data_IF_755911014198
#
_entry.id   IF_755911014198
#
_cell.length_a   1.000
_cell.length_b   1.000
_cell.length_c   1.000
_cell.angle_alpha   90.00
_cell.angle_beta   90.00
_cell.angle_gamma   90.00
#
_symmetry.space_group_name_H-M   'P 1'
#
loop_
_entity.id
_entity.type
_entity.pdbx_description
1 polymer ?
#
# COMPACT_ATOMS: atom_id res chain seq x y z
N UNK A 1 -29.20 15.96 -1.71
CA UNK A 1 -27.64 15.82 -1.68
C UNK A 1 -27.26 15.80 -2.97
N UNK A 2 -26.53 16.65 -2.91
CA UNK A 2 -26.04 16.83 -4.21
C UNK A 2 -24.72 15.62 -4.64
N UNK A 3 -24.72 15.55 -5.99
CA UNK A 3 -23.87 14.61 -6.89
C UNK A 3 -22.04 14.55 -6.20
N UNK A 4 -21.82 16.38 -5.46
CA UNK A 4 -20.81 16.46 -5.12
C UNK A 4 -20.86 15.90 -4.10
N UNK A 5 -21.51 15.76 -2.77
CA UNK A 5 -21.63 15.54 -2.00
C UNK A 5 -21.52 13.85 -1.59
N UNK A 6 -22.34 13.30 -2.70
CA UNK A 6 -22.24 11.79 -2.55
C UNK A 6 -20.84 11.40 -3.38
N UNK A 7 -20.33 11.97 -3.92
CA UNK A 7 -18.94 11.74 -4.50
C UNK A 7 -18.05 12.29 -3.50
N UNK A 8 -17.82 13.25 -2.69
CA UNK A 8 -17.12 13.57 -1.61
C UNK A 8 -17.69 12.51 -0.10
N UNK A 9 -18.71 12.07 -0.42
CA UNK A 9 -18.59 10.68 0.60
C UNK A 9 -18.11 9.51 0.22
N UNK A 10 -18.29 9.14 -0.64
CA UNK A 10 -17.81 7.66 -1.56
C UNK A 10 -16.16 8.13 -1.52
N UNK A 11 -15.60 9.06 -1.80
CA UNK A 11 -13.73 9.38 -1.85
C UNK A 11 -13.82 9.71 -0.37
N UNK A 12 -14.07 9.95 0.46
CA UNK A 12 -14.46 10.17 1.95
C UNK A 12 -13.99 8.73 2.71
N UNK A 13 -14.98 7.78 1.92
CA UNK A 13 -14.50 6.67 3.25
C UNK A 13 -14.47 5.04 2.46
N UNK A 14 -13.94 4.88 1.89
CA UNK A 14 -13.20 3.69 1.37
C UNK A 14 -11.83 3.03 1.89
N UNK A 15 -11.04 3.66 1.92
CA UNK A 15 -9.52 3.79 2.57
C UNK A 15 -9.29 5.32 3.06
N UNK A 16 -9.09 4.78 4.22
CA UNK A 16 -8.10 5.15 5.12
C UNK A 16 -8.18 7.09 5.88
N UNK A 17 -8.95 6.78 6.92
CA UNK A 17 -8.59 8.45 8.07
C UNK A 17 -8.11 7.60 8.91
N UNK A 18 -8.06 5.77 9.28
CA UNK A 18 -6.97 5.57 10.55
C UNK A 18 -5.92 5.38 10.14
N UNK A 19 -5.16 4.62 8.94
CA UNK A 19 -4.25 4.41 8.61
C UNK A 19 -2.97 5.40 8.72
N UNK A 20 -3.01 6.27 8.69
CA UNK A 20 -2.38 7.88 8.26
C UNK A 20 -1.98 8.43 9.75
N UNK A 21 -0.81 8.35 10.22
CA UNK A 21 -0.62 8.67 11.47
C UNK A 21 0.36 10.16 11.13
N UNK A 22 0.73 10.60 12.14
CA UNK A 22 1.38 11.48 12.13
C UNK A 22 2.30 11.68 12.92
N UNK A 23 3.57 11.92 12.53
CA UNK A 23 4.73 11.92 13.40
C UNK A 23 5.52 13.13 13.74
N UNK A 24 5.56 14.35 15.00
CA UNK A 24 5.65 15.32 15.37
C UNK A 24 7.51 15.15 15.30
N UNK A 25 8.42 15.84 14.62
CA UNK A 25 9.93 15.95 14.83
C UNK A 25 9.95 17.12 14.96
N UNK A 26 10.64 18.08 16.31
CA UNK A 26 11.20 19.14 16.45
C UNK A 26 9.34 20.19 16.33
N UNK A 27 9.98 20.77 15.02
CA UNK A 27 9.06 22.07 14.57
C UNK A 27 8.35 21.01 13.42
N UNK A 28 8.27 20.07 12.61
CA UNK A 28 8.13 19.54 11.49
C UNK A 28 7.45 18.33 11.89
N UNK A 29 5.98 18.08 10.86
CA UNK A 29 4.77 17.27 11.20
C UNK A 29 4.98 16.11 9.86
N UNK A 30 5.57 15.39 9.99
CA UNK A 30 5.11 14.43 8.91
C UNK A 30 4.32 13.25 9.28
N UNK A 31 3.59 12.69 7.68
CA UNK A 31 2.97 12.04 7.86
C UNK A 31 3.18 10.71 7.12
N UNK A 32 2.60 9.56 7.95
CA UNK A 32 3.18 7.91 7.56
C UNK A 32 2.03 6.97 7.60
N UNK A 33 2.06 6.34 6.32
CA UNK A 33 1.34 4.75 6.41
C UNK A 33 1.48 4.07 7.38
N UNK A 34 0.61 3.80 8.61
CA UNK A 34 1.00 2.72 10.10
C UNK A 34 0.73 1.66 9.05
N UNK A 35 1.61 0.42 9.10
CA UNK A 35 1.32 -0.99 8.87
C UNK A 35 0.79 -1.63 10.04
N UNK A 36 1.03 -1.36 11.25
CA UNK A 36 0.25 -2.32 12.23
C UNK A 36 -1.20 -1.87 11.92
N UNK A 37 -1.57 -0.35 11.70
CA UNK A 37 -2.82 -0.44 11.67
C UNK A 37 -3.73 -1.06 10.40
N UNK A 38 -2.68 -0.82 9.05
CA UNK A 38 -3.24 -1.50 7.84
C UNK A 38 -3.48 -3.48 8.18
N UNK A 39 -2.53 -3.86 9.02
CA UNK A 39 -2.45 -5.79 9.46
C UNK A 39 -3.76 -5.63 10.20
N UNK A 40 -4.15 -4.12 11.13
CA UNK A 40 -5.10 -5.18 12.18
C UNK A 40 -6.81 -5.05 11.19
N UNK A 41 -6.34 -3.90 10.43
CA UNK A 41 -7.94 -3.83 9.15
C UNK A 41 -8.06 -4.55 7.79
N UNK A 42 -6.69 -5.84 7.81
CA UNK A 42 -7.21 -6.26 6.26
C UNK A 42 -6.56 -8.04 7.70
N UNK A 43 -6.55 -7.58 8.70
CA UNK A 43 -6.43 -9.12 9.49
C UNK A 43 -5.10 -9.72 9.00
N UNK A 44 -3.65 -9.00 8.81
CA UNK A 44 -2.51 -9.84 8.32
C UNK A 44 -1.65 -9.95 9.52
N UNK A 45 -0.91 -11.17 9.36
CA UNK A 45 0.13 -11.46 10.57
C UNK A 45 1.24 -10.46 10.08
N UNK A 46 1.65 -9.71 10.62
CA UNK A 46 3.09 -8.68 10.18
C UNK A 46 4.43 -9.84 10.70
N UNK A 47 4.01 -10.41 11.66
CA UNK A 47 5.52 -11.04 12.44
C UNK A 47 5.29 -12.10 11.41
N UNK A 48 4.88 -12.85 10.69
CA UNK A 48 5.28 -14.30 9.72
C UNK A 48 5.75 -13.79 8.56
N UNK A 49 5.21 -12.07 8.06
CA UNK A 49 5.64 -11.59 6.73
C UNK A 49 7.22 -11.02 7.30
N UNK A 50 7.98 -11.60 5.82
CA UNK A 50 9.39 -11.26 5.61
C UNK A 50 9.31 -9.77 5.27
N UNK A 51 10.63 -9.18 5.64
CA UNK A 51 10.55 -7.53 5.64
C UNK A 51 10.25 -7.06 4.28
N UNK A 52 10.79 -7.89 3.33
CA UNK A 52 10.57 -7.13 2.03
C UNK A 52 9.30 -7.27 1.10
N UNK A 53 8.34 -7.80 1.87
CA UNK A 53 6.82 -7.72 1.94
C UNK A 53 6.04 -6.63 2.34
N UNK A 54 6.81 -6.61 3.57
CA UNK A 54 6.54 -5.03 4.51
C UNK A 54 6.65 -3.40 3.33
N UNK A 55 7.71 -3.78 2.47
CA UNK A 55 8.25 -2.80 2.08
C UNK A 55 7.36 -2.91 1.08
N UNK A 56 6.91 -3.67 0.54
CA UNK A 56 6.01 -3.71 -1.03
C UNK A 56 4.54 -3.17 -0.45
N UNK A 57 3.89 -4.03 0.46
CA UNK A 57 2.88 -3.60 1.66
C UNK A 57 2.53 -1.96 1.85
N UNK A 58 3.82 -1.18 2.24
CA UNK A 58 3.90 0.13 2.70
C UNK A 58 3.99 1.14 1.05
N UNK A 59 4.41 0.18 0.41
CA UNK A 59 4.79 0.99 -1.01
C UNK A 59 2.80 1.04 -1.90
N UNK A 60 2.38 -0.45 -1.94
CA UNK A 60 1.46 -0.16 -2.25
C UNK A 60 0.15 1.16 -1.53
N UNK A 61 0.29 0.79 0.35
CA UNK A 61 -0.63 1.73 0.65
C UNK A 61 -0.40 2.92 0.24
N UNK A 62 0.91 3.49 0.62
CA UNK A 62 1.24 5.10 0.00
C UNK A 62 0.87 5.19 -1.33
N UNK A 63 0.89 4.89 -2.28
CA UNK A 63 0.52 5.27 -3.76
C UNK A 63 -1.01 4.71 -4.06
N UNK A 64 -1.53 3.86 -3.46
CA UNK A 64 -3.08 3.36 -3.64
C UNK A 64 -4.20 4.39 -4.23
N UNK A 65 -4.57 5.17 -5.17
CA UNK A 65 -5.06 5.65 -5.17
C UNK A 65 -6.59 4.81 -5.43
N UNK A 66 -7.52 4.47 -4.22
CA UNK A 66 -8.83 4.22 -4.45
C UNK A 66 -9.02 2.95 -5.83
N UNK A 67 -8.06 2.28 -5.80
CA UNK A 67 -8.48 1.33 -6.65
C UNK A 67 -9.20 -0.04 -5.98
N UNK A 68 -10.20 -0.48 -6.34
CA UNK A 68 -10.50 -1.81 -6.09
C UNK A 68 -9.27 -3.04 -6.10
N UNK A 69 -8.26 -2.87 -7.03
CA UNK A 69 -6.89 -3.63 -7.40
C UNK A 69 -6.16 -3.76 -5.82
N UNK A 70 -6.21 -2.67 -5.18
CA UNK A 70 -6.13 -2.61 -4.06
C UNK A 70 -6.21 -3.67 -2.83
N UNK A 71 -7.70 -3.48 -2.98
CA UNK A 71 -7.76 -4.73 -1.68
C UNK A 71 -7.45 -6.06 -2.38
N UNK A 72 -7.78 -6.31 -3.39
CA UNK A 72 -7.47 -7.98 -3.67
C UNK A 72 -5.77 -8.16 -3.98
N UNK A 73 -5.37 -7.18 -3.89
CA UNK A 73 -3.47 -7.07 -3.76
C UNK A 73 -3.14 -7.39 -2.38
N UNK A 74 -3.72 -6.57 -1.39
CA UNK A 74 -3.52 -6.79 0.03
C UNK A 74 -4.23 -7.92 0.06
N UNK A 75 -5.14 -8.49 0.44
CA UNK A 75 -5.76 -10.34 0.15
C UNK A 75 -4.76 -10.94 0.19
N UNK A 76 -3.97 -10.83 -1.62
CA UNK A 76 -3.21 -11.69 -2.08
C UNK A 76 -1.86 -12.11 -1.18
N UNK A 77 -1.80 -11.23 -0.41
CA UNK A 77 -0.45 -10.76 0.78
C UNK A 77 -0.88 -12.12 1.91
N UNK A 78 -1.94 -12.00 2.03
CA UNK A 78 -2.59 -12.88 3.66
C UNK A 78 -2.45 -14.19 2.77
N UNK A 79 -3.23 -14.58 1.56
CA UNK A 79 -3.02 -16.12 0.79
C UNK A 79 -1.88 -15.96 0.57
N UNK A 80 -0.54 -15.41 0.07
CA UNK A 80 0.91 -15.08 0.23
C UNK A 80 1.69 -15.91 1.43
N UNK A 81 1.27 -15.80 2.85
CA UNK A 81 1.57 -15.76 3.63
C UNK A 81 1.18 -17.56 4.45
N UNK A 82 0.58 -17.91 4.03
CA UNK A 82 -0.30 -19.16 4.43
C UNK A 82 0.43 -20.37 2.99
N UNK A 83 0.98 -19.85 2.11
CA UNK A 83 1.50 -20.86 0.97
C UNK A 83 2.27 -19.54 0.10
N UNK A 84 3.40 -19.23 0.07
CA UNK A 84 4.06 -18.66 -0.80
C UNK A 84 4.54 -19.07 -2.33
N UNK A 85 4.67 -20.45 -2.46
CA UNK A 85 4.56 -21.20 -3.82
C UNK A 85 3.10 -21.03 -4.48
N UNK A 86 2.13 -20.44 -4.23
CA UNK A 86 0.88 -20.93 -4.87
C UNK A 86 0.48 -19.65 -5.36
N UNK A 87 0.81 -18.38 -4.69
CA UNK A 87 0.65 -17.09 -5.18
C UNK A 87 1.49 -16.80 -6.17
N UNK A 88 0.85 -16.81 -7.91
CA UNK A 88 1.75 -16.17 -8.83
C UNK A 88 1.03 -14.58 -8.93
N UNK A 89 0.78 -14.01 -8.63
CA UNK A 89 0.27 -12.59 -8.50
C UNK A 89 1.36 -11.32 -9.16
N UNK A 90 1.26 -10.45 -9.81
CA UNK A 90 1.60 -9.51 -10.78
C UNK A 90 1.02 -7.98 -9.31
N UNK A 91 2.18 -7.47 -8.52
CA UNK A 91 2.30 -6.31 -7.74
C UNK A 91 2.65 -5.03 -8.54
N UNK A 92 1.94 -3.63 -8.30
CA UNK A 92 2.57 -2.71 -8.78
C UNK A 92 3.32 -2.24 -7.01
N UNK A 93 4.76 -1.87 -8.04
CA UNK A 93 5.89 -1.37 -7.45
C UNK A 93 6.00 -0.36 -7.95
N UNK A 94 5.77 1.07 -7.25
CA UNK A 94 7.09 2.20 -7.45
C UNK A 94 7.91 2.65 -6.46
N UNK A 95 9.32 2.35 -7.06
CA UNK A 95 10.17 2.60 -6.63
C UNK A 95 10.62 4.24 -5.68
N UNK A 96 11.28 4.56 -4.89
CA UNK A 96 11.16 5.51 -4.38
C UNK A 96 12.21 6.28 -4.94
N UNK A 97 13.30 5.93 -4.92
CA UNK A 97 14.26 6.46 -6.29
C UNK A 97 14.76 5.46 -7.31
N UNK A 98 15.57 5.87 -8.32
CA UNK A 98 15.68 5.55 -9.53
C UNK A 98 17.27 5.91 -9.48
N UNK A 99 17.92 5.10 -9.87
CA UNK A 99 19.78 5.79 -10.71
C UNK A 99 19.45 5.57 -11.49
N UNK A 100 18.44 6.92 -11.95
CA UNK A 100 18.88 7.13 -13.76
C UNK A 100 20.07 8.75 -13.98
N UNK A 101 21.21 7.98 -14.80
CA UNK A 101 21.97 8.71 -15.27
C UNK A 101 20.36 9.82 -16.52
N UNK A 102 20.70 11.19 -15.46
CA UNK A 102 19.68 12.37 -16.50
C UNK A 102 18.18 12.11 -17.63
N UNK A 103 17.47 11.16 -16.72
CA UNK A 103 16.86 11.14 -17.57
C UNK A 103 15.63 11.15 -16.36
N UNK A 104 14.36 12.12 -16.37
CA UNK A 104 13.00 12.09 -15.26
C UNK A 104 12.03 10.49 -15.89
N UNK A 105 11.94 10.00 -15.41
CA UNK A 105 10.64 8.90 -15.26
C UNK A 105 10.09 8.17 -14.76
N UNK A 106 8.25 8.74 -14.81
CA UNK A 106 7.53 8.35 -13.43
C UNK A 106 7.84 6.84 -14.46
N UNK A 107 8.29 5.57 -13.52
CA UNK A 107 8.08 4.63 -13.85
C UNK A 107 7.21 3.25 -12.70
N UNK A 108 6.20 3.29 -13.30
CA UNK A 108 5.29 2.16 -12.46
C UNK A 108 5.74 0.87 -13.06
N UNK A 109 6.41 0.38 -12.21
CA UNK A 109 6.58 -1.09 -12.31
C UNK A 109 6.13 -2.18 -11.75
N UNK A 110 5.70 -3.02 -12.94
CA UNK A 110 5.02 -4.49 -11.93
C UNK A 110 6.11 -5.59 -11.25
N UNK A 111 6.11 -6.18 -10.21
CA UNK A 111 6.89 -7.26 -9.56
C UNK A 111 6.16 -8.43 -10.14
N UNK A 112 6.49 -9.22 -10.22
CA UNK A 112 5.86 -10.66 -10.45
C UNK A 112 6.47 -11.31 -9.31
N UNK A 113 5.79 -12.13 -8.13
CA UNK A 113 6.23 -13.17 -7.12
C UNK A 113 6.76 -14.81 -7.98
N UNK A 114 7.92 -15.07 -7.80
CA UNK A 114 8.42 -16.13 -8.30
C UNK A 114 8.69 -17.09 -7.05
N UNK A 115 8.69 -17.96 -6.31
CA UNK A 115 8.42 -19.07 -5.32
C UNK A 115 9.62 -20.11 -5.35
#
# INVERSE_FOLDING_TARGET
>A
MNLLNYMKIIYKNKLNLDIVKKLKINNKTYSFFSLVQAAKNFNISLKQMPYSLRILLENILRHSHNNNNVIETINSFSNWIANPKAVKNEIEFMPGRINAGLYRCSIISRLRFYA
#
